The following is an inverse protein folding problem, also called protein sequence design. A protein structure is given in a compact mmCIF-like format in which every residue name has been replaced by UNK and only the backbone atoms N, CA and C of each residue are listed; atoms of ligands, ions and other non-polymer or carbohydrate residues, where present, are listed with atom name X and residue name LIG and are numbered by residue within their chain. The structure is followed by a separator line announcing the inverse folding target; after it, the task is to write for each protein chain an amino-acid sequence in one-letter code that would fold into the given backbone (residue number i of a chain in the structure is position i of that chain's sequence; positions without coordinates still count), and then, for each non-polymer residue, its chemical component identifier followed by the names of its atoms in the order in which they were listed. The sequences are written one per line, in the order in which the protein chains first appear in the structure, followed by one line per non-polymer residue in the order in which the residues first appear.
data_IF_473331420691
#
_entry.id   IF_473331420691
#
_cell.length_a   1.000
_cell.length_b   1.000
_cell.length_c   1.000
_cell.angle_alpha   90.00
_cell.angle_beta   90.00
_cell.angle_gamma   90.00
#
_symmetry.space_group_name_H-M   'P 1'
#
loop_
_entity.id
_entity.type
_entity.pdbx_description
1 polymer ?
#
# COMPACT_ATOMS: atom_id res chain seq x y z
N UNK A 1 82.86 12.31 6.44
CA UNK A 1 82.57 11.19 7.17
C UNK A 1 81.07 10.72 7.41
N UNK A 2 80.96 9.40 6.90
CA UNK A 2 79.30 8.61 6.78
C UNK A 2 78.55 9.53 5.36
N UNK A 3 78.44 8.73 4.50
CA UNK A 3 77.93 7.53 3.69
C UNK A 3 76.61 7.11 4.75
N UNK A 4 75.49 6.93 4.10
CA UNK A 4 74.76 7.32 2.61
C UNK A 4 74.06 6.10 2.70
N UNK A 5 72.51 5.85 2.52
CA UNK A 5 71.62 4.73 2.05
C UNK A 5 70.53 5.77 1.65
N UNK A 6 70.28 5.76 0.30
CA UNK A 6 69.13 5.31 -0.62
C UNK A 6 69.12 3.96 -1.24
N UNK A 7 67.69 3.26 -0.77
CA UNK A 7 67.30 2.07 -1.29
C UNK A 7 66.82 2.47 -2.70
N UNK A 8 67.06 1.93 -3.92
CA UNK A 8 66.29 1.54 -5.23
C UNK A 8 65.49 0.61 -5.53
N UNK A 9 65.02 0.19 -6.48
CA UNK A 9 63.30 -0.25 -7.14
C UNK A 9 63.22 -1.53 -7.16
N UNK A 10 61.89 -1.99 -6.87
CA UNK A 10 61.36 -3.14 -7.38
C UNK A 10 61.32 -4.14 -6.45
N UNK A 11 59.77 -4.34 -6.19
CA UNK A 11 58.97 -5.71 -6.26
C UNK A 11 57.33 -5.77 -6.22
N UNK A 12 56.83 -5.91 -7.55
CA UNK A 12 55.39 -6.37 -7.99
C UNK A 12 55.01 -6.79 -7.00
N UNK A 13 53.73 -6.25 -6.07
CA UNK A 13 52.93 -7.19 -5.54
C UNK A 13 51.92 -7.57 -6.16
N UNK A 14 51.47 -8.87 -6.60
CA UNK A 14 50.45 -9.45 -7.06
C UNK A 14 49.22 -9.30 -6.36
N UNK A 15 48.39 -9.06 -7.17
CA UNK A 15 46.59 -8.99 -6.62
C UNK A 15 46.69 -9.69 -5.71
N UNK A 16 46.04 -10.12 -4.51
CA UNK A 16 45.61 -10.75 -3.73
C UNK A 16 44.41 -10.76 -3.98
N UNK A 17 43.87 -12.06 -5.04
CA UNK A 17 42.73 -12.68 -4.79
C UNK A 17 41.91 -12.68 -3.71
N UNK A 18 40.48 -12.10 -3.75
CA UNK A 18 39.91 -11.88 -2.33
C UNK A 18 39.83 -13.71 -1.98
N UNK A 19 40.15 -14.12 -1.09
CA UNK A 19 40.00 -15.52 -0.62
C UNK A 19 38.80 -15.77 0.24
N UNK A 20 38.06 -16.73 -0.51
CA UNK A 20 36.92 -17.34 0.36
C UNK A 20 37.10 -16.97 2.15
N UNK A 21 36.58 -16.29 2.94
CA UNK A 21 36.75 -16.10 3.85
C UNK A 21 36.06 -17.67 4.71
N UNK A 22 36.95 -18.35 5.43
CA UNK A 22 36.16 -19.38 6.24
C UNK A 22 35.10 -18.94 7.33
N UNK A 23 33.96 -19.48 7.59
CA UNK A 23 32.70 -19.55 8.39
C UNK A 23 33.14 -19.32 9.55
N UNK A 24 32.78 -18.49 10.40
CA UNK A 24 32.95 -18.09 11.88
C UNK A 24 32.35 -19.45 12.30
N UNK A 25 33.13 -20.36 13.65
CA UNK A 25 32.50 -21.50 14.27
C UNK A 25 30.93 -21.02 14.84
N UNK A 26 30.31 -19.89 14.38
CA UNK A 26 29.12 -19.86 14.93
C UNK A 26 28.22 -19.51 14.13
N UNK A 27 28.27 -19.79 13.03
CA UNK A 27 27.48 -19.68 11.98
C UNK A 27 26.49 -20.75 12.06
N UNK A 28 24.65 -20.21 11.71
CA UNK A 28 24.00 -21.62 11.87
C UNK A 28 23.91 -22.35 10.75
N UNK A 29 24.02 -23.66 11.01
CA UNK A 29 23.66 -24.41 9.91
C UNK A 29 22.93 -24.02 8.99
N UNK A 30 22.98 -24.61 7.49
CA UNK A 30 21.77 -24.63 6.86
C UNK A 30 20.88 -25.76 6.95
N UNK A 31 19.72 -25.03 7.00
CA UNK A 31 18.46 -25.80 7.70
C UNK A 31 18.48 -27.32 6.45
N UNK A 32 18.87 -28.25 7.35
CA UNK A 32 18.61 -30.08 7.24
C UNK A 32 17.43 -30.55 7.36
N UNK A 33 16.42 -30.94 6.59
CA UNK A 33 15.61 -31.59 6.70
C UNK A 33 15.48 -32.38 7.85
N UNK A 34 13.65 -32.14 8.95
CA UNK A 34 13.29 -32.89 9.56
C UNK A 34 12.20 -33.94 9.33
N UNK A 35 12.08 -34.62 8.70
CA UNK A 35 10.90 -35.01 8.90
C UNK A 35 10.85 -35.87 10.18
N UNK A 36 9.53 -35.39 10.96
CA UNK A 36 8.83 -36.78 11.20
C UNK A 36 7.86 -35.79 12.40
N UNK A 37 6.51 -36.37 12.13
CA UNK A 37 5.46 -36.31 13.43
C UNK A 37 4.50 -35.21 13.69
N UNK A 38 3.96 -34.82 13.10
CA UNK A 38 2.63 -33.87 13.07
C UNK A 38 1.79 -34.51 14.49
N UNK A 39 1.89 -33.97 15.50
CA UNK A 39 0.30 -34.82 16.51
C UNK A 39 -0.62 -33.62 16.81
N UNK A 40 -1.61 -33.80 15.77
CA UNK A 40 -2.42 -33.00 15.42
C UNK A 40 -3.01 -32.70 16.99
N UNK A 41 -2.88 -31.91 18.19
CA UNK A 41 -3.24 -31.51 19.00
C UNK A 41 -4.16 -30.52 18.64
N UNK A 42 -5.45 -30.12 18.09
CA UNK A 42 -6.39 -29.86 17.76
C UNK A 42 -7.06 -28.98 19.17
N UNK A 43 -6.28 -27.67 18.83
CA UNK A 43 -7.24 -26.52 19.63
C UNK A 43 -8.65 -26.64 19.35
N UNK A 44 -9.50 -27.03 20.07
CA UNK A 44 -10.95 -26.49 19.70
C UNK A 44 -11.18 -25.24 19.89
N UNK A 45 -11.73 -24.05 18.52
CA UNK A 45 -11.82 -23.14 18.84
C UNK A 45 -13.30 -23.38 19.20
N UNK A 46 -13.79 -23.00 20.31
CA UNK A 46 -14.84 -22.72 20.57
C UNK A 46 -15.88 -22.18 20.12
N UNK A 47 -17.09 -22.09 20.14
CA UNK A 47 -17.87 -21.08 19.38
C UNK A 47 -17.77 -19.98 20.22
N UNK A 48 -17.30 -18.80 19.27
CA UNK A 48 -17.67 -17.51 19.42
C UNK A 48 -18.78 -17.25 20.48
N UNK A 49 -19.22 -16.68 21.70
CA UNK A 49 -20.51 -16.40 21.66
C UNK A 49 -21.01 -15.32 20.71
N UNK A 50 -22.23 -15.28 20.50
CA UNK A 50 -23.33 -14.68 19.66
C UNK A 50 -23.87 -13.34 20.46
N UNK A 51 -23.15 -12.78 20.63
CA UNK A 51 -23.78 -11.20 21.47
C UNK A 51 -25.48 -11.10 21.01
N UNK A 52 -26.23 -11.40 21.57
CA UNK A 52 -27.46 -11.33 21.00
C UNK A 52 -27.69 -9.65 21.63
N UNK A 53 -26.95 -8.76 20.62
CA UNK A 53 -27.44 -7.22 21.28
C UNK A 53 -28.51 -6.90 20.08
N UNK A 54 -30.07 -6.89 19.60
CA UNK A 54 -30.35 -6.57 19.25
C UNK A 54 -30.82 -5.22 20.01
N UNK A 55 -30.44 -4.32 19.39
CA UNK A 55 -31.12 -2.86 19.36
C UNK A 55 -32.04 -2.58 18.41
N UNK A 56 -33.17 -2.57 18.66
CA UNK A 56 -34.06 -2.40 17.72
C UNK A 56 -34.19 -0.88 17.47
N UNK A 57 -33.25 -0.52 15.97
CA UNK A 57 -33.17 0.58 15.21
C UNK A 57 -34.89 1.21 15.45
N UNK A 58 -34.87 2.01 15.69
CA UNK A 58 -36.46 2.66 15.49
C UNK A 58 -36.02 2.85 13.69
N UNK A 59 -37.17 1.77 13.07
CA UNK A 59 -37.41 2.26 11.43
C UNK A 59 -37.37 3.57 11.40
N UNK A 60 -35.79 3.89 10.78
CA UNK A 60 -35.85 5.63 10.00
C UNK A 60 -36.20 5.57 8.79
N UNK A 61 -37.26 5.76 8.55
CA UNK A 61 -37.89 5.68 7.35
C UNK A 61 -37.93 7.25 7.16
N UNK A 62 -37.15 8.19 6.21
CA UNK A 62 -37.79 9.39 5.97
C UNK A 62 -38.74 9.31 5.27
N UNK A 63 -39.35 9.95 5.75
CA UNK A 63 -40.96 10.54 4.88
C UNK A 63 -40.10 11.77 4.26
N UNK A 64 -40.58 11.62 2.94
CA UNK A 64 -39.81 12.39 1.50
C UNK A 64 -40.59 14.03 1.94
N UNK A 65 -40.88 14.37 2.70
CA UNK A 65 -41.26 15.58 3.40
C UNK A 65 -40.26 15.96 3.88
N UNK A 66 -39.31 14.79 5.07
CA UNK A 66 -37.97 15.66 5.48
C UNK A 66 -36.72 16.13 4.72
N UNK A 67 -36.56 15.47 3.40
CA UNK A 67 -36.01 16.07 2.67
C UNK A 67 -35.85 17.41 2.43
N UNK A 68 -35.60 18.41 3.23
CA UNK A 68 -36.13 19.63 3.14
C UNK A 68 -35.72 20.03 1.44
N UNK A 69 -36.70 20.94 0.40
CA UNK A 69 -36.40 21.03 -0.46
C UNK A 69 -35.16 22.76 -0.71
N UNK A 70 -33.89 22.05 -0.18
CA UNK A 70 -32.89 22.74 -0.15
C UNK A 70 -32.45 23.03 -1.67
N UNK A 71 -33.12 22.83 -2.38
CA UNK A 71 -32.44 22.88 -3.53
C UNK A 71 -32.57 24.38 -4.62
N UNK A 72 -32.61 25.23 -3.82
CA UNK A 72 -32.25 26.73 -4.07
C UNK A 72 -31.16 27.65 -3.21
N UNK A 73 -30.69 26.96 -2.59
CA UNK A 73 -29.08 27.42 -2.32
C UNK A 73 -28.24 26.89 -3.48
N UNK A 74 -28.33 27.27 -4.62
CA UNK A 74 -27.11 27.12 -5.46
C UNK A 74 -25.74 28.01 -5.01
N UNK A 75 -25.61 27.30 -4.33
CA UNK A 75 -23.98 28.25 -4.10
C UNK A 75 -23.42 28.75 -5.76
N UNK A 76 -23.34 30.07 -5.65
CA UNK A 76 -22.85 30.32 -6.42
C UNK A 76 -21.70 30.48 -6.87
N UNK A 77 -20.45 30.10 -5.80
CA UNK A 77 -19.51 29.66 -5.48
C UNK A 77 -18.98 28.13 -5.21
N UNK A 78 -19.93 27.24 -5.95
CA UNK A 78 -19.31 26.13 -5.84
C UNK A 78 -18.10 25.82 -6.70
N UNK A 79 -16.93 24.87 -6.26
CA UNK A 79 -15.42 24.49 -6.47
C UNK A 79 -16.19 24.08 -8.06
N UNK A 80 -15.35 24.77 -9.03
CA UNK A 80 -15.65 24.72 -10.64
C UNK A 80 -14.16 23.87 -10.61
N UNK A 81 -14.00 22.69 -11.32
CA UNK A 81 -12.76 21.63 -11.32
C UNK A 81 -11.89 22.16 -12.49
N UNK A 82 -11.18 22.93 -12.99
CA UNK A 82 -10.37 23.54 -14.59
C UNK A 82 -10.27 21.87 -15.01
N UNK A 83 -10.37 21.97 -16.40
CA UNK A 83 -9.61 20.68 -16.59
C UNK A 83 -8.69 20.49 -17.19
N UNK A 84 -7.72 21.33 -16.83
CA UNK A 84 -6.35 21.23 -16.55
C UNK A 84 -6.01 20.24 -14.88
N UNK A 85 -7.15 20.51 -14.15
CA UNK A 85 -7.11 19.83 -12.75
C UNK A 85 -7.39 18.37 -12.69
N UNK A 86 -8.11 18.16 -13.68
CA UNK A 86 -9.14 16.68 -13.78
C UNK A 86 -8.13 16.33 -14.61
N UNK A 87 -7.28 16.41 -15.33
CA UNK A 87 -6.23 16.00 -16.54
C UNK A 87 -5.82 15.53 -14.83
N UNK A 88 -4.90 16.44 -14.30
CA UNK A 88 -3.69 15.64 -13.65
C UNK A 88 -4.13 14.89 -12.54
N UNK A 89 -5.55 14.81 -12.06
CA UNK A 89 -6.33 13.88 -11.36
C UNK A 89 -6.45 12.40 -11.97
N UNK A 90 -6.69 12.68 -13.16
CA UNK A 90 -6.51 11.22 -14.09
C UNK A 90 -5.38 10.74 -13.86
N UNK A 91 -4.12 11.36 -14.11
CA UNK A 91 -2.68 10.74 -14.24
C UNK A 91 -2.29 10.48 -13.18
N UNK A 92 -2.86 11.08 -11.73
CA UNK A 92 -2.30 10.27 -10.60
C UNK A 92 -3.17 9.15 -10.04
N UNK A 93 -3.89 9.16 -10.61
CA UNK A 93 -5.14 7.85 -10.45
C UNK A 93 -4.81 6.60 -11.93
N UNK A 94 -4.04 6.93 -12.70
CA UNK A 94 -3.50 6.15 -13.75
C UNK A 94 -4.69 5.48 -14.61
N UNK A 95 -5.78 6.64 -15.05
CA UNK A 95 -6.67 6.65 -15.88
C UNK A 95 -6.28 7.69 -16.92
N UNK A 96 -6.43 6.76 -18.08
CA UNK A 96 -6.60 7.01 -19.60
C UNK A 96 -7.95 7.83 -20.21
N UNK A 97 -8.00 9.08 -19.67
CA UNK A 97 -9.41 9.64 -20.30
C UNK A 97 -9.25 10.19 -21.77
N UNK A 98 -10.25 10.52 -22.50
CA UNK A 98 -10.41 11.39 -23.43
C UNK A 98 -10.69 12.90 -23.09
N UNK A 99 -10.71 14.49 -24.41
CA UNK A 99 -11.07 15.06 -23.93
C UNK A 99 -12.38 15.27 -23.89
N UNK A 100 -13.23 14.57 -24.77
CA UNK A 100 -14.80 14.48 -25.04
C UNK A 100 -15.28 14.31 -23.31
N UNK A 101 -14.67 12.85 -22.61
CA UNK A 101 -15.63 12.44 -21.74
C UNK A 101 -14.40 13.03 -20.62
N UNK A 102 -13.37 13.76 -20.25
CA UNK A 102 -12.85 14.38 -19.28
C UNK A 102 -13.96 15.85 -18.36
N UNK A 103 -14.36 16.48 -19.82
CA UNK A 103 -15.17 17.44 -19.63
C UNK A 103 -16.71 17.37 -18.76
N UNK A 104 -16.68 15.76 -18.95
CA UNK A 104 -18.21 15.29 -18.30
C UNK A 104 -17.33 14.91 -16.77
N UNK A 105 -16.10 14.09 -16.54
CA UNK A 105 -15.88 14.20 -15.28
C UNK A 105 -15.20 15.50 -14.29
N UNK A 106 -15.22 16.28 -15.31
CA UNK A 106 -15.00 17.61 -14.72
C UNK A 106 -15.99 18.12 -13.95
N UNK A 107 -17.35 18.53 -14.54
CA UNK A 107 -18.76 18.79 -13.91
C UNK A 107 -18.97 17.46 -12.90
N UNK A 108 -19.04 16.58 -13.20
CA UNK A 108 -19.27 15.33 -12.18
C UNK A 108 -18.53 15.55 -10.67
N UNK A 109 -17.41 15.23 -10.84
CA UNK A 109 -16.40 15.93 -9.73
C UNK A 109 -16.75 17.24 -8.95
N UNK A 110 -16.91 18.21 -10.15
CA UNK A 110 -17.52 19.84 -9.73
C UNK A 110 -18.85 19.43 -8.54
N UNK A 111 -19.54 18.94 -8.82
CA UNK A 111 -21.23 18.21 -8.30
C UNK A 111 -20.66 17.68 -7.04
N UNK A 112 -19.95 16.73 -6.74
CA UNK A 112 -19.47 16.01 -5.50
C UNK A 112 -18.52 16.65 -4.65
N UNK A 113 -17.87 17.73 -5.40
CA UNK A 113 -17.05 18.68 -4.45
C UNK A 113 -18.00 19.54 -4.00
N UNK A 114 -18.82 20.56 -4.47
CA UNK A 114 -19.89 21.16 -4.27
C UNK A 114 -21.01 20.57 -2.90
N UNK A 115 -21.20 19.42 -3.14
CA UNK A 115 -21.70 18.63 -1.83
C UNK A 115 -21.01 18.62 -0.57
N UNK A 116 -20.05 18.64 -0.76
CA UNK A 116 -18.82 18.75 0.48
C UNK A 116 -19.02 20.04 1.29
N UNK A 117 -19.09 21.20 0.33
CA UNK A 117 -19.27 22.97 0.74
C UNK A 117 -20.25 22.30 1.93
N UNK A 118 -21.17 21.85 2.20
CA UNK A 118 -22.36 21.85 3.19
C UNK A 118 -21.46 21.07 4.48
N UNK A 119 -20.29 20.51 4.36
CA UNK A 119 -19.54 19.87 5.48
C UNK A 119 -18.66 21.29 6.32
N UNK A 120 -18.57 21.86 5.30
CA UNK A 120 -17.48 23.02 5.79
C UNK A 120 -18.23 24.50 6.95
N UNK A 121 -19.85 24.28 6.76
CA UNK A 121 -20.45 25.24 7.31
C UNK A 121 -20.17 24.45 9.08
N UNK A 122 -20.09 23.38 9.36
CA UNK A 122 -19.80 22.73 10.10
C UNK A 122 -18.51 23.21 11.57
N UNK A 123 -19.21 23.90 12.55
CA UNK A 123 -17.81 23.93 13.75
C UNK A 123 -17.19 23.04 13.88
N UNK A 124 -15.53 22.77 13.95
CA UNK A 124 -14.88 21.55 14.05
C UNK A 124 -14.29 22.25 15.58
N UNK A 125 -13.88 23.16 16.07
CA UNK A 125 -12.99 23.95 16.74
C UNK A 125 -13.14 22.96 18.01
N UNK A 126 -11.75 22.49 18.02
CA UNK A 126 -11.91 21.05 19.41
C UNK A 126 -12.23 20.03 18.66
N UNK A 127 -12.56 19.44 18.06
CA UNK A 127 -12.99 17.90 17.89
C UNK A 127 -11.93 17.35 16.96
N UNK A 128 -11.20 16.50 17.61
CA UNK A 128 -10.16 15.31 17.48
C UNK A 128 -10.61 14.65 16.23
N UNK A 129 -9.99 14.51 14.92
CA UNK A 129 -10.12 13.78 14.12
C UNK A 129 -9.98 12.27 14.41
N UNK A 130 -11.09 11.57 13.73
CA UNK A 130 -11.05 10.16 14.45
C UNK A 130 -10.81 9.26 13.00
N UNK A 131 -9.62 8.76 12.62
CA UNK A 131 -8.83 8.12 11.92
C UNK A 131 -9.19 6.75 11.49
N UNK A 132 -9.86 5.89 12.60
CA UNK A 132 -10.54 4.59 12.95
C UNK A 132 -11.56 4.44 13.38
N UNK A 133 -12.60 3.96 13.64
CA UNK A 133 -14.32 3.72 14.00
C UNK A 133 -13.63 2.60 15.48
N UNK A 134 -12.37 1.72 15.69
CA UNK A 134 -12.60 1.52 16.30
C UNK A 134 -10.78 1.77 17.24
N UNK A 135 -10.72 1.37 18.32
CA UNK A 135 -9.82 1.96 19.28
C UNK A 135 -8.42 0.63 19.15
N UNK A 136 -8.22 0.29 17.86
CA UNK A 136 -7.22 -0.75 17.47
C UNK A 136 -5.79 -0.03 17.61
N UNK A 137 -5.13 -0.47 18.84
CA UNK A 137 -3.78 -0.67 18.38
C UNK A 137 -2.79 -0.86 17.78
N UNK A 138 -1.72 -0.56 17.42
CA UNK A 138 -0.63 -1.49 16.53
C UNK A 138 -0.84 -2.55 16.46
N UNK A 139 -1.03 -3.40 15.73
CA UNK A 139 -1.09 -4.79 16.20
C UNK A 139 0.41 -5.25 15.47
N UNK A 140 1.25 -5.69 16.07
CA UNK A 140 2.57 -6.03 15.27
C UNK A 140 2.57 -7.78 15.67
N UNK A 141 2.91 -7.98 14.53
CA UNK A 141 2.85 -9.77 13.86
C UNK A 141 4.60 -9.72 14.63
N UNK A 142 4.95 -11.01 15.24
CA UNK A 142 6.09 -11.91 15.10
C UNK A 142 6.92 -12.14 13.82
N UNK A 143 8.20 -11.56 14.10
CA UNK A 143 8.94 -11.45 13.30
C UNK A 143 9.69 -13.49 12.59
N UNK A 144 8.58 -14.54 12.48
CA UNK A 144 8.70 -15.29 12.20
C UNK A 144 7.81 -15.91 10.93
N UNK A 145 8.85 -17.09 10.09
CA UNK A 145 8.64 -17.73 8.73
C UNK A 145 6.86 -17.86 8.96
N UNK A 146 6.16 -17.46 8.21
CA UNK A 146 4.35 -18.01 7.59
C UNK A 146 4.63 -19.03 6.61
N UNK A 147 3.43 -19.73 6.31
CA UNK A 147 3.45 -20.27 5.04
C UNK A 147 3.09 -19.71 3.82
N UNK A 148 3.98 -19.83 2.69
CA UNK A 148 4.07 -19.18 1.87
C UNK A 148 3.49 -19.78 0.32
N UNK A 149 2.69 -19.11 -0.24
CA UNK A 149 2.41 -20.08 -1.62
C UNK A 149 3.30 -20.31 -2.69
N UNK A 150 2.86 -21.44 -3.25
CA UNK A 150 3.37 -21.91 -4.28
C UNK A 150 3.36 -21.24 -5.65
N UNK A 151 4.94 -21.46 -6.04
CA UNK A 151 4.98 -20.00 -7.35
C UNK A 151 4.14 -20.44 -8.30
N UNK A 152 3.78 -21.48 -8.59
CA UNK A 152 2.86 -22.29 -9.91
C UNK A 152 1.35 -21.17 -9.65
N UNK A 153 1.24 -21.37 -8.27
CA UNK A 153 -0.04 -20.34 -8.21
C UNK A 153 -0.15 -19.27 -7.88
N UNK A 154 0.84 -18.65 -7.70
CA UNK A 154 1.00 -16.86 -8.20
C UNK A 154 1.40 -17.26 -9.19
N UNK A 155 1.62 -17.66 -10.36
CA UNK A 155 2.25 -17.35 -11.98
C UNK A 155 0.83 -17.89 -12.49
N UNK A 156 -0.04 -18.23 -12.10
CA UNK A 156 -1.59 -18.75 -12.63
C UNK A 156 -2.46 -17.60 -12.19
N UNK A 157 -2.30 -17.03 -11.28
CA UNK A 157 -2.83 -15.45 -11.15
C UNK A 157 -2.73 -14.02 -12.41
N UNK A 158 -1.51 -14.39 -12.57
CA UNK A 158 -0.97 -13.45 -13.34
C UNK A 158 -1.47 -13.26 -14.41
N UNK A 159 -2.05 -12.20 -15.31
CA UNK A 159 -2.10 -12.07 -16.78
C UNK A 159 -1.52 -12.30 -17.66
N UNK A 160 0.00 -12.28 -17.33
CA UNK A 160 1.08 -12.76 -18.02
C UNK A 160 2.01 -12.45 -17.17
N UNK A 161 2.52 -13.92 -17.75
CA UNK A 161 4.19 -14.72 -16.81
C UNK A 161 4.98 -15.08 -17.78
N UNK A 162 6.13 -14.85 -17.50
CA UNK A 162 7.60 -15.80 -18.20
C UNK A 162 8.26 -16.19 -16.72
N UNK A 163 7.67 -17.53 -16.09
CA UNK A 163 8.07 -18.59 -15.28
C UNK A 163 9.77 -18.34 -15.36
N UNK A 164 10.06 -18.03 -14.10
CA UNK A 164 9.43 -17.50 -12.81
C UNK A 164 9.04 -15.99 -12.41
N UNK A 165 9.21 -15.11 -13.48
CA UNK A 165 8.60 -13.71 -13.69
C UNK A 165 7.27 -13.64 -14.05
N UNK A 166 7.05 -11.92 -13.17
CA UNK A 166 5.85 -11.29 -14.57
C UNK A 166 6.45 -10.60 -15.95
N UNK A 167 5.41 -11.12 -16.65
CA UNK A 167 5.99 -10.24 -17.46
C UNK A 167 5.20 -8.89 -17.77
N UNK A 168 5.87 -7.64 -17.64
CA UNK A 168 5.25 -6.49 -17.47
C UNK A 168 6.45 -5.52 -18.57
N UNK A 169 5.45 -4.60 -19.11
CA UNK A 169 6.53 -3.28 -20.35
C UNK A 169 7.61 -3.18 -19.94
N UNK A 170 8.87 -2.96 -20.56
CA UNK A 170 9.82 -2.30 -19.83
C UNK A 170 10.19 -0.96 -19.32
N UNK A 171 10.46 -0.42 -18.24
CA UNK A 171 10.11 1.03 -17.77
C UNK A 171 11.85 1.67 -18.49
N UNK A 172 11.30 3.02 -19.59
CA UNK A 172 12.23 3.49 -19.77
C UNK A 172 12.24 4.88 -18.75
N UNK A 173 13.27 5.30 -19.01
CA UNK A 173 13.46 6.64 -17.55
C UNK A 173 13.03 7.89 -18.73
N UNK A 174 11.81 8.19 -18.01
CA UNK A 174 11.83 9.23 -18.24
C UNK A 174 10.45 10.14 -17.58
N UNK A 175 9.18 8.78 -17.85
CA UNK A 175 7.95 8.62 -16.56
C UNK A 175 7.45 7.50 -15.97
N UNK A 176 8.10 6.92 -15.63
CA UNK A 176 8.75 5.34 -15.08
C UNK A 176 8.66 5.96 -13.40
N UNK A 177 8.13 6.40 -12.53
CA UNK A 177 8.26 5.93 -11.07
C UNK A 177 8.09 5.16 -10.21
N UNK A 178 9.79 4.63 -10.05
CA UNK A 178 9.40 3.74 -9.18
C UNK A 178 9.12 4.33 -7.38
#
# INVERSE_FOLDING_TARGET
MALGHRPAPGALRLARARLHQPRRANDPPPCTRIRTRIRSRGRARGPVPRAAAQQRTPNFRPTRAALGTDAARVNDGAPSVPLETARRVATLARLALSDAVLGEHARALSSVLGHFESIRALDLTGVEPMAHPADAGGALGEDEPGPVLAREVLMGLAPDAAPPFLRVPRVLGESGSA
#
